data_IF_551757995304
#
_entry.id   IF_551757995304
#
_cell.length_a   1.000
_cell.length_b   1.000
_cell.length_c   1.000
_cell.angle_alpha   90.00
_cell.angle_beta   90.00
_cell.angle_gamma   90.00
#
_symmetry.space_group_name_H-M   'P 1'
#
loop_
_entity.id
_entity.type
_entity.pdbx_description
1 polymer ?
#
# COMPACT_ATOMS: atom_id res chain seq x y z
N UNK A 1 -20.39 12.92 -8.76
CA UNK A 1 -20.51 11.99 -7.71
C UNK A 1 -19.29 11.64 -7.67
N UNK A 2 -18.71 11.74 -6.03
CA UNK A 2 -17.59 10.96 -5.67
C UNK A 2 -18.05 9.94 -4.85
N UNK A 3 -17.13 8.81 -5.85
CA UNK A 3 -17.05 7.13 -5.56
C UNK A 3 -16.38 7.10 -4.52
N UNK A 4 -16.62 6.62 -3.31
CA UNK A 4 -15.63 6.37 -2.06
C UNK A 4 -14.79 4.73 -2.69
N UNK A 5 -13.87 4.42 -2.43
CA UNK A 5 -13.00 3.39 -2.26
C UNK A 5 -14.03 2.43 -1.39
N UNK A 6 -14.04 0.78 -2.03
CA UNK A 6 -15.03 -0.30 -1.15
C UNK A 6 -13.87 -0.51 -0.47
N UNK A 7 -14.84 -1.09 0.80
CA UNK A 7 -13.55 -2.16 1.49
C UNK A 7 -12.48 -2.91 0.70
N UNK A 8 -13.09 -3.57 -0.10
CA UNK A 8 -12.62 -4.91 -0.69
C UNK A 8 -11.90 -4.18 -1.84
N UNK A 9 -11.68 -3.03 -2.42
CA UNK A 9 -10.74 -2.51 -3.64
C UNK A 9 -9.47 -1.99 -2.63
N UNK A 10 -9.99 -1.94 -1.32
CA UNK A 10 -8.90 -1.32 -0.26
C UNK A 10 -7.93 -2.53 0.23
N UNK A 11 -8.96 -3.40 0.40
CA UNK A 11 -7.74 -5.16 0.87
C UNK A 11 -7.14 -5.37 -0.04
N UNK A 12 -7.67 -5.31 -1.29
CA UNK A 12 -6.55 -5.93 -3.19
C UNK A 12 -5.32 -4.85 -2.94
N UNK A 13 -5.26 -3.09 -2.81
CA UNK A 13 -4.80 -2.48 -2.65
C UNK A 13 -3.36 -2.55 -1.43
N UNK A 14 -4.47 -3.04 -0.73
CA UNK A 14 -3.17 -3.37 0.26
C UNK A 14 -2.66 -4.54 0.32
N UNK A 15 -3.27 -5.39 -0.56
CA UNK A 15 -1.95 -6.45 -0.75
C UNK A 15 -1.18 -6.30 -1.43
N UNK A 16 -1.22 -6.06 -2.60
CA UNK A 16 -0.49 -5.71 -3.79
C UNK A 16 0.40 -4.68 -3.33
N UNK A 17 0.62 -3.84 -2.31
CA UNK A 17 1.32 -2.57 -1.54
C UNK A 17 2.47 -4.06 -0.41
N UNK A 18 1.99 -4.37 0.19
CA UNK A 18 2.50 -5.79 0.98
C UNK A 18 3.52 -6.08 0.14
N UNK A 19 2.62 -6.62 -1.18
CA UNK A 19 3.95 -7.35 -1.57
C UNK A 19 5.16 -7.25 -2.43
N UNK A 20 4.90 -5.55 -3.09
CA UNK A 20 5.69 -4.58 -3.24
C UNK A 20 6.85 -4.15 -2.60
N UNK A 21 6.27 -4.06 -1.16
CA UNK A 21 7.34 -3.93 0.00
C UNK A 21 8.29 -4.72 0.27
N UNK A 22 7.97 -6.31 0.51
CA UNK A 22 8.53 -7.48 0.51
C UNK A 22 9.43 -7.77 -0.16
N UNK A 23 9.01 -7.28 -1.44
CA UNK A 23 9.73 -7.97 -2.68
C UNK A 23 10.51 -7.16 -3.30
N UNK A 24 10.72 -5.96 -2.70
CA UNK A 24 11.52 -4.53 -3.11
C UNK A 24 11.88 -3.69 -1.72
N UNK A 25 12.49 -4.97 -1.07
CA UNK A 25 13.43 -4.12 0.55
C UNK A 25 14.41 -3.01 0.22
N UNK A 26 14.77 -2.92 -0.87
CA UNK A 26 15.18 -1.64 -0.72
C UNK A 26 15.02 -0.29 -0.90
N UNK A 27 13.81 -0.12 -1.07
CA UNK A 27 13.15 1.04 -1.58
C UNK A 27 12.72 1.54 -0.17
N UNK A 28 12.55 3.01 -0.29
CA UNK A 28 11.73 3.80 0.76
C UNK A 28 10.44 3.97 0.74
N UNK A 29 10.59 4.54 1.83
CA UNK A 29 9.28 5.35 2.21
C UNK A 29 8.31 6.17 0.77
N UNK A 30 9.10 6.88 0.38
CA UNK A 30 9.01 7.59 -0.76
C UNK A 30 7.98 6.98 -1.71
N UNK A 31 8.81 6.06 -1.92
CA UNK A 31 8.76 5.19 -3.04
C UNK A 31 7.13 4.15 -3.21
N UNK A 32 7.24 3.77 -1.59
CA UNK A 32 5.81 2.87 -1.35
C UNK A 32 4.42 3.78 -1.29
N UNK A 33 5.30 5.39 -1.33
CA UNK A 33 3.53 5.86 -0.98
C UNK A 33 3.50 6.86 -2.21
N UNK A 34 4.08 6.86 -3.46
CA UNK A 34 4.23 6.41 -4.82
C UNK A 34 3.05 5.51 -5.28
N UNK A 35 3.93 4.33 -5.13
CA UNK A 35 2.97 2.86 -5.33
C UNK A 35 1.48 3.02 -5.01
N UNK A 36 1.68 3.13 -3.70
CA UNK A 36 -0.03 3.29 -2.95
C UNK A 36 -0.86 4.30 -3.65
N UNK A 37 -0.40 5.08 -3.89
CA UNK A 37 -1.25 6.55 -4.49
C UNK A 37 -1.76 5.93 -5.81
N UNK A 38 -0.69 5.39 -6.92
CA UNK A 38 -0.88 4.84 -8.42
C UNK A 38 -1.52 3.57 -8.08
N UNK A 39 -1.74 3.09 -7.55
CA UNK A 39 -2.42 1.39 -7.33
C UNK A 39 -4.09 2.07 -6.97
N UNK A 40 -4.18 3.06 -5.97
CA UNK A 40 -5.84 3.56 -5.50
C UNK A 40 -6.23 4.25 -6.64
N UNK A 41 -5.65 4.95 -7.52
CA UNK A 41 -5.90 5.75 -8.87
C UNK A 41 -6.46 4.70 -9.98
N UNK A 42 -5.49 3.59 -10.24
CA UNK A 42 -5.53 2.91 -11.10
C UNK A 42 -6.94 1.95 -10.80
N UNK A 43 -7.08 1.50 -9.71
CA UNK A 43 -8.12 0.68 -9.31
C UNK A 43 -9.20 1.25 -9.15
N UNK A 44 -9.29 2.55 -8.58
CA UNK A 44 -10.53 3.34 -8.29
C UNK A 44 -10.41 4.28 -8.97
N UNK A 45 -10.70 4.16 -10.21
CA UNK A 45 -11.02 5.33 -11.34
C UNK A 45 -12.07 6.49 -10.92
N UNK A 46 -11.80 7.31 -10.62
CA UNK A 46 -12.59 8.50 -10.37
C UNK A 46 -13.02 8.70 -8.62
N UNK A 47 -12.37 7.82 -7.45
CA UNK A 47 -12.69 7.92 -6.78
C UNK A 47 -11.38 9.01 -6.14
N UNK A 48 -11.69 9.67 -5.63
CA UNK A 48 -11.21 10.27 -4.46
C UNK A 48 -10.24 9.65 -3.11
N UNK A 49 -9.23 9.92 -3.94
CA UNK A 49 -7.72 9.23 -2.81
C UNK A 49 -7.32 10.09 -1.65
N UNK A 50 -7.78 9.50 -0.57
CA UNK A 50 -7.34 10.11 0.69
C UNK A 50 -5.61 10.35 1.25
N UNK A 51 -4.94 10.95 1.93
CA UNK A 51 -3.92 10.94 2.78
C UNK A 51 -3.68 9.87 3.51
N UNK A 52 -4.87 9.49 4.35
CA UNK A 52 -5.14 8.39 5.15
C UNK A 52 -5.18 6.80 4.74
N UNK A 53 -6.54 6.99 3.61
CA UNK A 53 -6.15 5.74 2.62
C UNK A 53 -4.55 5.29 2.28
N UNK A 54 -3.11 6.59 1.56
CA UNK A 54 -2.44 5.95 1.20
C UNK A 54 -1.54 5.63 2.44
N UNK A 55 -1.92 6.70 4.02
CA UNK A 55 -1.09 6.07 5.10
C UNK A 55 -1.25 4.53 5.69
N UNK A 56 -2.60 4.56 5.64
CA UNK A 56 -3.03 2.92 5.99
C UNK A 56 -2.17 1.94 5.20
N UNK A 57 -2.28 1.98 3.64
CA UNK A 57 -1.81 1.28 2.76
C UNK A 57 -0.38 1.24 3.21
N UNK A 58 0.77 2.18 3.43
CA UNK A 58 1.77 2.24 4.01
C UNK A 58 2.48 1.64 4.79
N UNK A 59 1.62 1.98 5.78
CA UNK A 59 1.84 1.25 7.65
C UNK A 59 1.92 -0.15 7.23
N UNK A 60 0.83 -0.74 6.54
CA UNK A 60 0.59 -2.21 6.40
C UNK A 60 1.67 -2.37 5.76
N UNK A 61 2.18 -2.15 4.48
CA UNK A 61 3.54 -2.48 4.38
C UNK A 61 4.92 -2.55 5.00
N UNK A 62 5.06 -1.46 5.52
CA UNK A 62 6.07 -1.44 6.54
C UNK A 62 6.02 -2.63 7.32
N UNK A 63 5.07 -3.01 8.09
CA UNK A 63 4.65 -3.72 8.82
C UNK A 63 4.71 -5.18 8.52
N UNK A 64 4.27 -5.45 6.95
CA UNK A 64 4.34 -6.55 6.69
C UNK A 64 6.48 -6.71 6.48
N UNK A 65 6.79 -6.11 6.17
CA UNK A 65 8.32 -6.07 5.69
C UNK A 65 9.34 -6.27 7.00
N UNK A 66 8.66 -5.08 8.10
CA UNK A 66 9.34 -5.68 9.45
C UNK A 66 9.56 -6.97 9.42
N UNK A 67 8.36 -7.69 9.67
CA UNK A 67 8.58 -9.42 10.26
C UNK A 67 9.17 -9.79 9.13
N UNK A 68 9.28 -10.00 7.68
CA UNK A 68 9.62 -10.70 7.01
C UNK A 68 11.27 -10.14 7.19
N UNK A 69 12.24 -9.55 7.49
CA UNK A 69 13.28 -8.83 7.63
C UNK A 69 13.54 -9.64 8.99
N UNK A 70 12.64 -9.38 10.38
CA UNK A 70 12.90 -10.28 11.58
C UNK A 70 12.83 -11.41 11.05
N UNK A 71 11.95 -12.04 10.22
CA UNK A 71 12.32 -13.44 10.06
C UNK A 71 13.23 -14.78 9.35
N UNK A 72 14.28 -13.85 8.67
CA UNK A 72 15.52 -13.90 8.49
C UNK A 72 16.69 -13.42 9.24
N UNK A 73 16.79 -13.24 10.09
CA UNK A 73 17.47 -13.22 11.53
C UNK A 73 17.59 -14.11 12.39
N UNK A 74 16.93 -14.64 12.33
CA UNK A 74 16.35 -16.06 13.61
C UNK A 74 16.81 -17.55 13.23
#
# INVERSE_FOLDING_TARGET
MTLSISAFEFDIAKSIIVEAATSNPDKDNSWLRSQAQMTLEEMCPGTKVTGEQINALITAAIKARGRTTAALVD
#
